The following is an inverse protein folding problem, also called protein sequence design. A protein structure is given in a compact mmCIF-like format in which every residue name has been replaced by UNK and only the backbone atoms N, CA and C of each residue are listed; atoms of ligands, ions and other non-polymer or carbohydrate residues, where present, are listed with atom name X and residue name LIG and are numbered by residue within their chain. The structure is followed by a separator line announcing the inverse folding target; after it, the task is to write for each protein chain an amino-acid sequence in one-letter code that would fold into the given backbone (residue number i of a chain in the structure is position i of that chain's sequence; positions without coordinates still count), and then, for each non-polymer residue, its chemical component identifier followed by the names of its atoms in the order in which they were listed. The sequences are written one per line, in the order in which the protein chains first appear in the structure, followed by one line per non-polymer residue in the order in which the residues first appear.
data_IF_900424752055
#
_entry.id   IF_900424752055
#
_cell.length_a   1.000
_cell.length_b   1.000
_cell.length_c   1.000
_cell.angle_alpha   90.00
_cell.angle_beta   90.00
_cell.angle_gamma   90.00
#
_symmetry.space_group_name_H-M   'P 1'
#
loop_
_entity.id
_entity.type
_entity.pdbx_description
1 polymer ?
#
# COMPACT_ATOMS: atom_id res chain seq x y z
N UNK A 1 36.12 -9.02 -33.44
CA UNK A 1 35.82 -7.47 -33.46
C UNK A 1 34.41 -7.20 -34.05
N UNK A 2 34.11 -7.63 -35.40
CA UNK A 2 32.39 -7.09 -35.15
C UNK A 2 31.63 -8.26 -34.81
N UNK A 3 31.81 -9.49 -35.02
CA UNK A 3 31.06 -10.04 -34.48
C UNK A 3 30.81 -10.02 -32.97
N UNK A 4 31.61 -9.29 -31.98
CA UNK A 4 31.80 -9.37 -30.79
C UNK A 4 31.26 -8.35 -30.26
N UNK A 5 31.08 -6.94 -31.08
CA UNK A 5 30.42 -6.09 -30.88
C UNK A 5 29.04 -6.46 -31.27
N UNK A 6 28.64 -7.31 -31.98
CA UNK A 6 27.51 -7.70 -32.18
C UNK A 6 26.52 -8.14 -31.08
N UNK A 7 27.37 -9.23 -30.34
CA UNK A 7 27.24 -10.33 -29.46
C UNK A 7 26.71 -9.50 -28.39
N UNK A 8 27.81 -8.41 -27.93
CA UNK A 8 27.52 -7.24 -26.87
C UNK A 8 26.21 -6.53 -27.32
N UNK A 9 25.90 -5.92 -28.02
CA UNK A 9 24.95 -5.19 -28.59
C UNK A 9 23.28 -5.75 -28.32
N UNK A 10 23.64 -7.00 -28.55
CA UNK A 10 22.50 -8.35 -28.44
C UNK A 10 22.30 -8.44 -26.88
N UNK A 11 23.40 -8.78 -26.67
CA UNK A 11 23.42 -8.62 -24.91
C UNK A 11 22.82 -7.55 -23.75
N UNK A 12 23.44 -6.33 -24.56
CA UNK A 12 22.94 -4.79 -24.15
C UNK A 12 20.99 -5.06 -24.35
N UNK A 13 20.63 -4.60 -25.52
CA UNK A 13 19.33 -4.98 -25.44
C UNK A 13 18.23 -6.17 -24.92
N UNK A 14 18.78 -7.04 -24.72
CA UNK A 14 18.08 -7.99 -23.49
C UNK A 14 18.24 -7.49 -22.36
N UNK A 15 19.33 -6.84 -21.37
CA UNK A 15 19.31 -6.49 -20.10
C UNK A 15 18.72 -5.06 -20.17
N UNK A 16 18.37 -4.21 -21.18
CA UNK A 16 17.57 -3.25 -21.35
C UNK A 16 16.05 -3.36 -21.17
N UNK A 17 15.70 -4.42 -21.66
CA UNK A 17 14.19 -5.03 -22.24
C UNK A 17 14.38 -5.48 -20.50
N UNK A 18 15.44 -6.35 -19.63
CA UNK A 18 15.34 -6.87 -18.00
C UNK A 18 14.82 -5.78 -17.18
N UNK A 19 15.86 -4.73 -17.82
CA UNK A 19 15.76 -3.69 -16.75
C UNK A 19 14.38 -2.57 -16.98
N UNK A 20 13.70 -2.56 -17.50
CA UNK A 20 12.29 -2.50 -17.76
C UNK A 20 11.16 -3.12 -17.20
N UNK A 21 11.34 -4.60 -17.13
CA UNK A 21 10.57 -5.45 -16.78
C UNK A 21 10.59 -5.41 -15.40
N UNK A 22 11.73 -5.18 -14.55
CA UNK A 22 12.31 -5.57 -13.53
C UNK A 22 11.54 -3.83 -12.54
N UNK A 23 11.36 -2.96 -13.36
CA UNK A 23 10.85 -1.91 -13.13
C UNK A 23 9.38 -1.49 -12.94
N UNK A 24 9.08 -2.32 -13.71
CA UNK A 24 7.45 -2.10 -13.73
C UNK A 24 6.85 -3.40 -12.82
N UNK A 25 7.94 -4.17 -12.21
CA UNK A 25 7.48 -5.03 -11.24
C UNK A 25 7.68 -4.55 -9.71
N UNK A 26 8.73 -3.73 -9.99
CA UNK A 26 8.75 -2.60 -8.21
C UNK A 26 8.05 -1.56 -8.76
N UNK A 27 7.40 -1.20 -9.76
CA UNK A 27 6.24 0.15 -9.50
C UNK A 27 5.12 -1.00 -9.01
N UNK A 28 4.41 -1.81 -9.62
CA UNK A 28 3.61 -2.91 -8.95
C UNK A 28 3.10 -3.42 -7.66
N UNK A 29 4.37 -3.52 -7.28
CA UNK A 29 4.71 -4.13 -5.82
C UNK A 29 4.70 -2.76 -5.07
N UNK A 30 4.97 -1.82 -5.35
CA UNK A 30 5.34 -0.33 -4.55
C UNK A 30 3.49 -0.11 -4.21
N UNK A 31 2.50 -0.32 -5.83
CA UNK A 31 1.21 0.24 -5.27
C UNK A 31 0.37 -0.83 -4.29
N UNK A 32 1.25 -2.05 -4.65
CA UNK A 32 0.64 -3.09 -3.98
C UNK A 32 0.62 -3.05 -2.45
N UNK A 33 2.21 -2.49 -1.81
CA UNK A 33 2.01 -1.97 -0.65
C UNK A 33 1.07 -0.97 -0.11
N UNK A 34 1.08 0.02 -0.97
CA UNK A 34 0.29 1.21 -0.58
C UNK A 34 -1.19 0.96 -0.55
N UNK A 35 -1.55 0.28 -1.08
CA UNK A 35 -3.17 -0.50 -1.32
C UNK A 35 -3.13 -1.07 0.35
N UNK A 36 -2.35 -1.81 0.87
CA UNK A 36 -1.94 -2.43 1.88
C UNK A 36 -1.77 -1.42 3.15
N UNK A 37 -1.19 -0.49 3.14
CA UNK A 37 -0.82 0.40 3.97
C UNK A 37 -1.76 1.22 4.42
N UNK A 38 -2.85 1.60 3.29
CA UNK A 38 -4.00 1.99 3.01
C UNK A 38 -5.14 1.54 4.42
N UNK A 39 -4.90 0.09 4.05
CA UNK A 39 -6.33 -0.53 4.41
C UNK A 39 -6.24 -0.83 6.09
N UNK A 40 -4.04 -1.18 6.50
CA UNK A 40 -3.94 -0.70 7.91
C UNK A 40 -4.04 0.17 8.15
N UNK A 41 -4.34 1.05 7.86
CA UNK A 41 -4.35 2.49 8.92
C UNK A 41 -6.25 2.60 8.50
N UNK A 42 -7.22 2.14 7.97
CA UNK A 42 -8.28 1.88 7.93
C UNK A 42 -8.34 1.02 9.25
N UNK A 43 -8.34 -0.11 9.14
CA UNK A 43 -8.49 -1.22 10.47
C UNK A 43 -7.80 -0.51 11.71
N UNK A 44 -6.61 0.02 11.56
CA UNK A 44 -6.63 1.11 13.07
C UNK A 44 -7.27 2.18 13.19
N UNK A 45 -7.74 2.43 12.21
CA UNK A 45 -9.16 3.66 12.93
C UNK A 45 -10.04 3.04 13.44
N UNK A 46 -10.84 2.12 12.29
CA UNK A 46 -11.88 1.17 12.86
C UNK A 46 -11.75 0.54 14.50
N UNK A 47 -10.74 0.07 14.82
CA UNK A 47 -10.29 -0.60 16.24
C UNK A 47 -10.19 0.30 17.25
N UNK A 48 -9.60 1.31 16.61
CA UNK A 48 -9.56 2.53 18.48
C UNK A 48 -10.85 2.93 18.30
N UNK A 49 -12.09 3.44 17.44
CA UNK A 49 -13.16 3.83 17.29
C UNK A 49 -14.05 2.70 18.53
N UNK A 50 -13.98 1.39 17.90
CA UNK A 50 -14.51 0.05 18.82
C UNK A 50 -14.20 0.84 20.25
N UNK A 51 -12.75 0.75 20.60
CA UNK A 51 -12.10 0.76 21.93
C UNK A 51 -13.03 2.18 22.46
N UNK A 52 -12.78 3.48 22.29
CA UNK A 52 -13.81 4.41 22.39
C UNK A 52 -15.13 4.14 22.87
N UNK A 53 -15.74 3.55 21.54
CA UNK A 53 -16.96 3.21 22.01
C UNK A 53 -17.45 1.92 23.54
N UNK A 54 -16.52 1.50 23.97
CA UNK A 54 -16.08 0.61 25.31
C UNK A 54 -15.82 1.07 26.47
N UNK A 55 -15.61 2.44 25.70
CA UNK A 55 -15.30 3.20 27.15
C UNK A 55 -16.14 4.55 27.59
N UNK A 56 -17.48 3.99 27.37
CA UNK A 56 -18.47 5.18 28.39
C UNK A 56 -19.09 4.43 30.06
N UNK A 57 -18.37 4.91 31.05
CA UNK A 57 -18.31 4.74 32.66
C UNK A 57 -19.65 5.67 32.57
N UNK A 58 -20.73 5.67 32.06
CA UNK A 58 -21.72 5.86 33.37
C UNK A 58 -22.33 7.40 33.20
N UNK A 59 -22.88 7.60 31.75
CA UNK A 59 -23.73 9.01 31.83
C UNK A 59 -24.90 8.34 31.12
N UNK A 60 -25.88 8.39 32.82
CA UNK A 60 -27.58 8.57 32.95
C UNK A 60 -28.43 8.94 31.40
N UNK A 61 -29.09 7.75 31.81
CA UNK A 61 -30.47 7.93 31.09
C UNK A 61 -31.27 9.14 31.44
N UNK A 62 -30.82 10.70 30.88
CA UNK A 62 -31.35 12.02 31.39
C UNK A 62 -32.35 11.96 30.64
N UNK A 63 -33.37 11.65 30.82
CA UNK A 63 -34.32 11.83 30.16
C UNK A 63 -35.00 13.45 29.36
N UNK A 64 -35.11 14.18 28.50
CA UNK A 64 -34.83 15.35 28.25
C UNK A 64 -36.41 15.91 28.91
N UNK A 65 -36.14 17.05 29.53
CA UNK A 65 -37.49 17.95 30.11
C UNK A 65 -38.08 18.97 28.96
N UNK A 66 -38.68 18.58 28.00
CA UNK A 66 -39.36 19.59 27.34
C UNK A 66 -40.12 20.13 28.24
N UNK A 67 -39.28 21.43 28.17
CA UNK A 67 -40.87 23.16 27.71
C UNK A 67 -40.23 23.88 27.18
#
# INVERSE_FOLDING_TARGET
MKDEIIDLQTKLSFQDSLLEELNQVVIDQQQQISRLELALDSMKVQINTMQTGTQEPGQQHEIPPHY
#
